data_IF_040953883202
#
_entry.id   IF_040953883202
#
_cell.length_a   1.000
_cell.length_b   1.000
_cell.length_c   1.000
_cell.angle_alpha   90.00
_cell.angle_beta   90.00
_cell.angle_gamma   90.00
#
_symmetry.space_group_name_H-M   'P 1'
#
loop_
_entity.id
_entity.type
_entity.pdbx_description
1 polymer ?
#
# COMPACT_ATOMS: atom_id res chain seq x y z
N UNK A 1 -36.32 -18.99 -9.47
CA UNK A 1 -36.67 -17.88 -8.11
C UNK A 1 -38.26 -18.09 -8.08
N UNK A 2 -38.78 -18.58 -6.92
CA UNK A 2 -39.70 -19.01 -6.29
C UNK A 2 -40.49 -16.84 -6.04
N UNK A 3 -41.83 -17.28 -5.68
CA UNK A 3 -42.56 -15.78 -5.25
C UNK A 3 -42.22 -15.14 -3.73
N UNK A 4 -41.74 -16.24 -2.81
CA UNK A 4 -41.54 -16.13 -1.88
C UNK A 4 -39.97 -15.57 -1.49
N UNK A 5 -39.27 -15.88 -2.53
CA UNK A 5 -37.50 -15.01 -2.69
C UNK A 5 -37.79 -13.76 -2.78
N UNK A 6 -38.62 -13.62 -4.22
CA UNK A 6 -39.21 -12.57 -4.37
C UNK A 6 -39.46 -11.38 -3.77
N UNK A 7 -40.21 -11.81 -2.62
CA UNK A 7 -40.97 -10.92 -1.83
C UNK A 7 -39.77 -10.66 -0.67
N UNK A 8 -39.10 -11.32 -0.39
CA UNK A 8 -37.91 -11.36 0.53
C UNK A 8 -37.26 -10.30 0.33
N UNK A 9 -36.58 -10.11 -0.87
CA UNK A 9 -35.73 -9.33 -1.71
C UNK A 9 -36.64 -8.30 -1.92
N UNK A 10 -37.53 -7.84 -2.05
CA UNK A 10 -38.42 -6.30 -2.02
C UNK A 10 -38.17 -5.69 -0.61
N UNK A 11 -38.89 -6.61 0.35
CA UNK A 11 -38.79 -6.51 1.68
C UNK A 11 -37.14 -6.42 2.40
N UNK A 12 -36.31 -6.53 1.70
CA UNK A 12 -34.85 -6.16 2.64
C UNK A 12 -34.52 -4.71 1.83
N UNK A 13 -34.84 -4.81 0.45
CA UNK A 13 -34.59 -3.53 0.09
C UNK A 13 -35.48 -2.00 0.54
N UNK A 14 -36.61 -2.57 0.96
CA UNK A 14 -37.62 -1.07 1.46
C UNK A 14 -37.47 -1.29 3.15
N UNK A 15 -36.34 -2.12 3.64
CA UNK A 15 -36.40 -1.97 5.18
C UNK A 15 -34.88 -1.16 4.97
N UNK A 16 -34.09 -1.24 4.01
CA UNK A 16 -32.83 -0.42 3.88
C UNK A 16 -33.30 0.40 3.43
N UNK A 17 -34.05 1.10 2.65
CA UNK A 17 -34.41 2.05 2.14
C UNK A 17 -34.71 2.84 2.97
N UNK A 18 -35.99 2.53 4.39
CA UNK A 18 -36.35 3.27 5.19
C UNK A 18 -35.25 3.74 6.11
N UNK A 19 -34.06 2.93 5.94
CA UNK A 19 -33.43 3.04 7.43
C UNK A 19 -32.40 4.38 6.48
N UNK A 20 -31.91 4.24 5.45
CA UNK A 20 -31.24 5.15 4.81
C UNK A 20 -31.94 6.58 5.00
N UNK A 21 -32.83 6.90 4.70
CA UNK A 21 -33.86 7.79 4.55
C UNK A 21 -33.66 8.53 5.86
N UNK A 22 -34.18 7.41 7.23
CA UNK A 22 -34.40 8.04 8.53
C UNK A 22 -32.73 8.64 8.71
N UNK A 23 -31.67 7.64 8.67
CA UNK A 23 -30.48 8.07 8.73
C UNK A 23 -30.59 9.15 7.95
N UNK A 24 -30.43 9.53 7.07
CA UNK A 24 -30.16 10.92 6.35
C UNK A 24 -31.26 12.03 6.77
N UNK A 25 -32.23 11.89 6.88
CA UNK A 25 -32.99 13.05 7.78
C UNK A 25 -32.39 13.52 8.75
N UNK A 26 -31.94 13.06 9.76
CA UNK A 26 -31.53 12.68 11.13
C UNK A 26 -29.91 13.15 10.85
N UNK A 27 -28.71 13.11 9.91
CA UNK A 27 -27.55 13.43 9.98
C UNK A 27 -26.96 14.12 8.76
N UNK A 28 -28.11 14.33 8.04
CA UNK A 28 -27.60 15.16 6.42
C UNK A 28 -26.46 16.33 6.80
N UNK A 29 -27.70 16.82 7.64
CA UNK A 29 -26.52 18.26 8.11
C UNK A 29 -25.43 18.01 9.10
N UNK A 30 -25.41 17.46 9.74
CA UNK A 30 -24.17 17.11 10.17
C UNK A 30 -23.02 16.83 9.60
N UNK A 31 -23.47 15.95 8.57
CA UNK A 31 -22.38 15.26 7.23
C UNK A 31 -21.99 16.57 6.77
N UNK A 32 -23.19 17.02 6.11
CA UNK A 32 -22.27 18.28 5.18
C UNK A 32 -21.72 19.28 6.08
N UNK A 33 -22.18 19.89 7.57
CA UNK A 33 -20.84 20.56 8.18
C UNK A 33 -19.94 20.06 8.75
N UNK A 34 -19.27 18.52 8.46
CA UNK A 34 -17.97 18.00 8.35
C UNK A 34 -17.38 17.77 7.32
N UNK A 35 -18.39 17.90 6.01
CA UNK A 35 -17.92 17.84 4.87
C UNK A 35 -17.25 19.16 4.32
N UNK A 36 -17.60 20.21 4.99
CA UNK A 36 -17.47 21.32 4.56
C UNK A 36 -15.73 21.49 4.74
N UNK A 37 -15.17 21.64 3.41
CA UNK A 37 -13.87 22.29 3.51
C UNK A 37 -13.46 23.17 4.57
N UNK A 38 -12.84 22.49 5.79
CA UNK A 38 -11.82 23.12 6.48
C UNK A 38 -11.01 24.61 5.42
N UNK A 39 -11.48 25.53 5.89
CA UNK A 39 -11.10 26.62 5.11
C UNK A 39 -10.09 27.43 5.52
N UNK A 40 -8.83 26.42 5.95
CA UNK A 40 -7.74 26.30 6.61
C UNK A 40 -6.40 25.47 5.27
N UNK A 41 -5.66 26.24 4.84
CA UNK A 41 -4.71 25.82 3.97
C UNK A 41 -4.68 25.78 2.52
N UNK A 42 -5.71 26.58 1.88
CA UNK A 42 -4.84 26.81 0.18
C UNK A 42 -3.46 27.40 0.55
N UNK A 43 -2.62 26.60 0.89
CA UNK A 43 -0.95 26.63 1.07
C UNK A 43 -0.73 25.69 0.24
N UNK A 44 -0.59 26.20 -1.31
CA UNK A 44 -0.41 25.18 -2.50
C UNK A 44 0.74 24.30 -2.29
N UNK A 45 0.65 22.93 -2.34
CA UNK A 45 1.61 22.52 -1.38
C UNK A 45 2.46 22.36 -2.88
N UNK A 46 3.47 22.87 -2.89
CA UNK A 46 4.66 23.49 -4.21
C UNK A 46 5.37 21.86 -3.60
N UNK A 47 4.25 20.73 -4.44
CA UNK A 47 5.22 19.50 -4.64
C UNK A 47 6.32 19.77 -5.50
N UNK A 48 7.70 18.98 -5.09
CA UNK A 48 8.83 19.28 -6.12
C UNK A 48 8.62 18.47 -7.15
N UNK A 49 8.85 19.58 -8.42
CA UNK A 49 8.97 19.36 -10.04
C UNK A 49 10.29 18.13 -10.20
N UNK A 50 9.41 17.13 -10.10
CA UNK A 50 10.12 15.88 -10.88
C UNK A 50 10.34 16.45 -12.19
N UNK A 51 11.48 16.72 -12.90
CA UNK A 51 11.91 16.73 -14.15
C UNK A 51 12.14 14.93 -15.04
N UNK A 52 10.73 14.26 -14.98
CA UNK A 52 11.37 13.50 -16.26
C UNK A 52 11.82 13.80 -17.01
N UNK A 53 12.72 13.77 -17.38
CA UNK A 53 13.61 13.18 -18.47
C UNK A 53 12.49 13.03 -19.95
N UNK A 54 12.21 13.50 -20.93
CA UNK A 54 11.09 13.52 -21.65
C UNK A 54 11.79 11.87 -22.43
N UNK A 55 11.12 10.87 -22.83
CA UNK A 55 11.40 9.78 -23.30
C UNK A 55 12.15 10.44 -24.57
N UNK A 56 13.23 9.77 -24.94
CA UNK A 56 14.06 10.42 -25.93
C UNK A 56 13.52 9.17 -26.70
N UNK A 57 13.00 9.19 -27.56
CA UNK A 57 12.52 9.10 -28.86
C UNK A 57 13.30 7.32 -29.07
N UNK A 58 13.17 6.09 -29.19
CA UNK A 58 13.99 5.39 -29.35
C UNK A 58 13.00 4.19 -30.59
N UNK A 59 13.94 3.57 -31.04
CA UNK A 59 12.50 2.78 -31.85
C UNK A 59 12.34 1.75 -31.26
N UNK A 60 10.69 1.52 -31.89
CA UNK A 60 10.11 0.03 -31.36
C UNK A 60 11.23 -1.21 -31.99
N UNK A 61 11.77 -2.03 -31.31
CA UNK A 61 12.15 -3.31 -31.36
C UNK A 61 11.64 -4.42 -30.78
N UNK A 62 10.71 -4.73 -31.33
CA UNK A 62 10.19 -6.36 -31.48
C UNK A 62 11.45 -7.38 -30.37
N UNK A 63 10.70 -7.30 -29.54
CA UNK A 63 11.26 -8.96 -28.70
C UNK A 63 10.40 -9.65 -29.29
N UNK A 64 11.04 -10.89 -29.35
CA UNK A 64 10.67 -12.07 -29.65
C UNK A 64 10.70 -13.41 -28.15
N UNK A 65 9.57 -13.58 -27.85
CA UNK A 65 9.20 -14.37 -26.58
C UNK A 65 10.62 -15.45 -26.75
N UNK A 66 11.50 -15.56 -25.72
CA UNK A 66 11.97 -16.91 -25.42
C UNK A 66 11.84 -17.02 -24.20
N UNK A 67 10.75 -18.34 -24.46
CA UNK A 67 10.45 -19.29 -23.11
C UNK A 67 12.16 -19.70 -22.54
N UNK A 68 12.33 -19.50 -20.99
CA UNK A 68 12.92 -19.78 -20.07
C UNK A 68 12.39 -20.90 -19.26
N UNK A 69 12.58 -22.05 -19.48
CA UNK A 69 12.37 -23.47 -18.70
C UNK A 69 12.98 -23.27 -17.64
N UNK A 70 12.65 -22.85 -16.00
CA UNK A 70 13.03 -23.75 -14.92
C UNK A 70 13.19 -24.85 -14.60
N UNK A 71 14.05 -25.40 -13.49
CA UNK A 71 14.71 -26.64 -12.98
C UNK A 71 13.67 -27.37 -12.30
N UNK A 72 13.36 -28.19 -11.98
CA UNK A 72 12.11 -28.74 -11.07
C UNK A 72 12.05 -28.81 -9.90
N UNK A 73 10.54 -28.08 -9.16
CA UNK A 73 10.25 -27.53 -7.94
C UNK A 73 10.17 -28.50 -7.21
N UNK A 74 10.84 -28.80 -5.96
CA UNK A 74 10.32 -29.27 -5.17
C UNK A 74 9.58 -28.82 -4.14
N UNK A 75 8.40 -29.51 -3.83
CA UNK A 75 7.21 -29.42 -3.90
C UNK A 75 6.79 -28.83 -1.66
N UNK A 76 7.36 -28.08 -1.37
CA UNK A 76 7.56 -27.88 -0.03
C UNK A 76 7.38 -26.49 0.17
N UNK A 77 7.88 -25.53 -0.87
CA UNK A 77 8.38 -23.98 -0.85
C UNK A 77 7.49 -23.76 -1.16
N UNK A 78 6.08 -24.11 -2.06
CA UNK A 78 5.14 -23.52 -2.70
C UNK A 78 4.26 -23.25 -1.70
N UNK A 79 3.79 -23.92 -0.79
CA UNK A 79 2.72 -23.49 0.08
C UNK A 79 2.70 -22.49 1.02
N UNK A 80 4.25 -22.28 1.02
CA UNK A 80 4.27 -21.03 2.52
C UNK A 80 4.40 -19.55 0.93
N UNK A 81 4.65 -19.89 0.06
CA UNK A 81 4.55 -18.17 -1.16
C UNK A 81 3.19 -18.42 -1.18
N UNK A 82 2.55 -19.30 -1.85
CA UNK A 82 0.79 -19.12 -2.08
C UNK A 82 0.41 -18.52 -1.00
N UNK A 83 0.66 -19.01 0.34
CA UNK A 83 -0.14 -18.16 1.73
C UNK A 83 0.32 -16.56 1.74
N UNK A 84 1.63 -16.48 1.02
CA UNK A 84 1.88 -15.32 1.22
C UNK A 84 1.81 -14.62 -0.15
N UNK A 85 1.55 -14.13 -1.27
CA UNK A 85 0.86 -13.91 -2.14
C UNK A 85 -0.74 -13.59 -1.46
N UNK A 86 -1.02 -14.07 -0.67
CA UNK A 86 -2.40 -13.59 -0.20
C UNK A 86 -2.71 -12.63 0.53
N UNK A 87 -1.69 -12.35 1.33
CA UNK A 87 -0.99 -11.66 2.30
C UNK A 87 -0.51 -10.27 2.33
N UNK A 88 -1.21 -8.92 2.09
CA UNK A 88 -0.27 -7.19 1.78
C UNK A 88 0.58 -7.37 2.48
N UNK A 89 0.82 -7.85 3.61
CA UNK A 89 2.59 -7.89 4.36
C UNK A 89 3.11 -9.02 4.88
N UNK A 90 4.81 -8.97 4.66
CA UNK A 90 5.28 -9.57 5.31
C UNK A 90 5.16 -9.92 6.71
N UNK A 91 5.32 -11.30 6.91
CA UNK A 91 5.38 -11.82 8.37
C UNK A 91 6.11 -11.09 9.25
N UNK A 92 5.88 -10.36 11.04
CA UNK A 92 6.51 -10.26 11.58
C UNK A 92 7.78 -10.99 11.90
N UNK A 93 8.71 -10.48 12.53
CA UNK A 93 9.94 -11.03 13.54
C UNK A 93 9.45 -11.56 14.93
N UNK A 94 9.95 -12.72 15.17
CA UNK A 94 9.69 -13.55 16.25
C UNK A 94 9.66 -12.76 17.70
N UNK A 95 10.17 -12.01 17.86
CA UNK A 95 10.82 -10.79 19.05
C UNK A 95 9.87 -9.81 18.55
N UNK A 96 9.25 -9.17 17.52
CA UNK A 96 8.72 -8.52 17.16
C UNK A 96 7.04 -9.20 17.68
N UNK A 97 6.41 -10.28 17.36
CA UNK A 97 5.17 -11.20 17.51
C UNK A 97 5.51 -11.43 18.56
N UNK A 98 6.27 -11.55 19.81
CA UNK A 98 6.08 -11.81 21.02
C UNK A 98 5.09 -10.43 21.97
N UNK A 99 5.76 -9.29 21.30
CA UNK A 99 5.13 -7.98 22.04
C UNK A 99 3.67 -7.96 21.96
N UNK A 100 3.46 -8.48 20.71
CA UNK A 100 1.56 -8.46 20.61
C UNK A 100 0.89 -8.85 21.82
N UNK A 101 1.43 -10.03 22.55
CA UNK A 101 1.14 -10.71 23.60
C UNK A 101 1.42 -10.34 24.95
N UNK A 102 2.27 -9.12 25.21
CA UNK A 102 2.84 -9.00 26.60
C UNK A 102 2.04 -7.58 27.31
N UNK A 103 1.36 -8.25 28.11
CA UNK A 103 0.89 -6.97 28.97
C UNK A 103 -0.84 -6.24 28.42
N UNK A 104 -1.37 -5.13 28.98
CA UNK A 104 -2.39 -4.81 28.08
C UNK A 104 -1.95 -3.18 27.78
N UNK A 105 -2.90 -3.38 26.43
CA UNK A 105 -2.84 -1.75 25.56
C UNK A 105 -3.12 -0.97 26.69
N UNK A 106 -4.20 -0.76 27.70
CA UNK A 106 -4.37 0.44 28.41
C UNK A 106 -3.05 0.81 29.61
N UNK A 107 -1.68 0.14 29.53
CA UNK A 107 -0.67 0.52 29.85
C UNK A 107 0.42 0.36 28.69
N UNK A 108 0.04 1.31 27.75
CA UNK A 108 0.80 1.12 26.35
C UNK A 108 1.52 0.27 25.88
N UNK A 109 0.93 -1.52 26.59
CA UNK A 109 2.00 -2.52 26.12
C UNK A 109 1.74 -3.32 25.27
N UNK A 110 1.84 -4.42 25.44
CA UNK A 110 1.16 -5.13 24.09
C UNK A 110 1.27 -4.71 22.85
N UNK A 111 -0.34 -4.79 22.26
CA UNK A 111 -0.39 -4.11 20.83
C UNK A 111 0.11 -3.08 20.26
N UNK A 112 0.16 -1.88 21.40
CA UNK A 112 1.03 -0.19 21.05
C UNK A 112 2.46 -0.76 21.00
N UNK A 113 3.05 -1.02 21.91
CA UNK A 113 4.45 -1.97 21.60
C UNK A 113 5.00 -2.08 20.09
N UNK A 114 3.20 -3.55 20.05
CA UNK A 114 4.16 -4.14 18.32
C UNK A 114 3.50 -3.35 17.37
N UNK A 115 2.48 -2.24 17.37
CA UNK A 115 2.44 -1.51 16.20
C UNK A 115 3.65 -0.49 16.24
N UNK A 116 4.01 0.29 17.41
CA UNK A 116 5.57 1.59 17.63
C UNK A 116 6.34 0.41 17.11
N UNK A 117 6.82 -0.33 17.38
CA UNK A 117 7.95 -1.14 16.31
C UNK A 117 7.64 -1.27 15.15
N UNK A 118 6.81 -2.56 14.48
CA UNK A 118 6.29 -2.09 13.10
C UNK A 118 6.19 -0.42 12.27
N UNK A 119 5.73 -0.03 13.34
CA UNK A 119 6.08 1.81 12.10
C UNK A 119 7.43 2.16 11.94
N UNK A 120 8.67 1.18 12.29
CA UNK A 120 9.89 1.90 12.24
C UNK A 120 10.38 1.46 11.21
N UNK A 121 9.79 0.30 10.88
CA UNK A 121 10.71 -0.13 9.78
C UNK A 121 10.07 -0.02 8.42
N UNK A 122 10.75 0.45 7.50
CA UNK A 122 10.19 0.97 5.63
C UNK A 122 9.72 0.23 5.22
N UNK A 123 8.37 0.12 4.66
CA UNK A 123 7.47 0.25 3.53
C UNK A 123 8.46 -1.09 2.60
N UNK A 124 9.04 -1.05 2.43
CA UNK A 124 9.58 -2.26 1.16
C UNK A 124 10.57 -3.62 1.95
N UNK A 125 10.38 -3.36 3.51
CA UNK A 125 10.79 -4.87 4.55
C UNK A 125 9.23 -5.09 5.16
N UNK A 126 8.33 -4.38 4.78
CA UNK A 126 7.15 -4.64 5.57
C UNK A 126 5.84 -5.18 4.85
N UNK A 127 5.73 -4.45 3.62
CA UNK A 127 4.98 -4.71 2.21
C UNK A 127 5.73 -5.98 1.29
N UNK A 128 4.86 -6.63 0.63
CA UNK A 128 5.38 -7.21 -0.47
C UNK A 128 5.60 -6.22 -1.59
N UNK A 129 4.38 -5.72 -2.30
CA UNK A 129 4.28 -4.89 -3.26
C UNK A 129 3.70 -3.51 -2.45
N UNK A 130 4.02 -2.05 -3.64
CA UNK A 130 3.91 -1.02 -3.49
C UNK A 130 1.97 -1.25 -2.74
N UNK A 131 1.61 -1.29 -1.85
CA UNK A 131 -0.08 -0.68 -1.81
C UNK A 131 -0.73 0.44 -1.86
N UNK A 132 0.47 1.49 -1.84
CA UNK A 132 -0.17 2.61 -1.99
C UNK A 132 0.54 3.61 -3.39
N UNK A 133 -0.18 4.36 -4.13
CA UNK A 133 0.36 5.30 -5.32
C UNK A 133 1.79 6.04 -4.97
N UNK A 134 2.02 6.29 -3.27
CA UNK A 134 2.76 7.48 -2.64
C UNK A 134 4.03 6.50 -2.56
N UNK A 135 3.83 4.92 -2.31
CA UNK A 135 4.72 3.86 -2.34
C UNK A 135 5.41 3.65 -3.01
N UNK A 136 4.92 3.85 -4.46
CA UNK A 136 5.53 3.46 -6.09
C UNK A 136 6.48 4.17 -5.98
N UNK A 137 6.79 5.83 -5.62
CA UNK A 137 7.50 6.72 -5.79
C UNK A 137 8.17 6.26 -4.55
N UNK A 138 10.23 5.85 -5.23
CA UNK A 138 10.89 5.84 -3.83
C UNK A 138 10.76 4.12 -3.73
N UNK A 139 9.93 3.36 -4.06
CA UNK A 139 10.54 1.84 -4.25
C UNK A 139 11.61 1.32 -4.36
N UNK A 140 12.45 0.70 -3.74
CA UNK A 140 13.68 -0.20 -4.04
C UNK A 140 14.61 0.95 -4.31
N UNK A 141 14.50 1.98 -4.85
CA UNK A 141 15.83 2.94 -5.06
C UNK A 141 17.32 2.94 -5.16
N UNK A 142 17.05 2.44 -3.20
CA UNK A 142 17.89 2.40 -2.43
C UNK A 142 19.23 1.26 -2.66
N UNK A 143 18.28 0.03 -3.42
CA UNK A 143 19.00 -1.34 -3.56
C UNK A 143 20.13 -1.17 -4.84
N UNK A 144 19.71 -0.69 -5.39
CA UNK A 144 20.45 -0.84 -7.46
C UNK A 144 21.46 -0.19 -7.69
N UNK A 145 21.83 1.20 -5.87
CA UNK A 145 23.01 2.35 -6.60
C UNK A 145 24.37 1.98 -6.04
N UNK A 146 24.29 1.20 -6.51
CA UNK A 146 25.73 0.59 -5.88
C UNK A 146 26.94 0.93 -6.69
N UNK A 147 26.79 1.59 -7.83
CA UNK A 147 27.61 1.83 -9.37
C UNK A 147 27.84 3.68 -9.34
N UNK A 148 26.71 3.93 -9.05
CA UNK A 148 27.56 5.41 -8.99
C UNK A 148 27.73 6.72 -8.54
N UNK A 149 28.98 5.98 -6.73
CA UNK A 149 29.18 7.01 -6.39
C UNK A 149 30.50 6.73 -6.34
N UNK A 150 31.55 6.63 -8.02
CA UNK A 150 32.86 6.16 -7.66
C UNK A 150 33.22 7.27 -8.81
N UNK A 151 32.65 7.94 -9.64
CA UNK A 151 33.12 8.66 -11.39
C UNK A 151 32.57 10.02 -10.54
N UNK A 152 33.28 10.89 -9.40
CA UNK A 152 33.45 12.10 -9.53
C UNK A 152 35.00 12.48 -9.69
N UNK A 153 35.43 12.39 -11.27
CA UNK A 153 36.67 13.02 -11.45
C UNK A 153 36.39 14.08 -12.14
N UNK A 154 36.83 15.10 -10.84
CA UNK A 154 37.35 15.95 -10.87
C UNK A 154 38.89 16.36 -11.76
N UNK A 155 38.12 16.85 -13.36
CA UNK A 155 39.22 16.83 -13.83
C UNK A 155 39.78 19.12 -13.49
N UNK A 156 40.95 18.32 -12.20
CA UNK A 156 41.92 19.56 -12.29
C UNK A 156 42.71 19.66 -13.39
N UNK A 157 42.56 20.16 -14.65
CA UNK A 157 43.59 20.87 -15.63
C UNK A 157 44.61 21.68 -14.69
N UNK A 158 45.65 21.09 -14.70
CA UNK A 158 46.97 21.54 -14.40
C UNK A 158 47.54 22.49 -16.37
N UNK A 159 47.61 23.30 -16.45
CA UNK A 159 48.23 23.86 -17.18
C UNK A 159 49.00 25.38 -16.76
#
# INVERSE_FOLDING_TARGET
>A
MTSQTQNAMKEMYMKEMRVRLRWHQENIKKAKAMAQPRAKAKERLKLPSIHLAPPADAPETKVEKKVCEGPPVTRKVEEKVVAALGAEMKPPTPRTKELLYHGTTKQEEGRYLYLKARSKIIPEEKYIYPVTTNFEYGWQIGKDNWFIATEGHSYLYYI
#
